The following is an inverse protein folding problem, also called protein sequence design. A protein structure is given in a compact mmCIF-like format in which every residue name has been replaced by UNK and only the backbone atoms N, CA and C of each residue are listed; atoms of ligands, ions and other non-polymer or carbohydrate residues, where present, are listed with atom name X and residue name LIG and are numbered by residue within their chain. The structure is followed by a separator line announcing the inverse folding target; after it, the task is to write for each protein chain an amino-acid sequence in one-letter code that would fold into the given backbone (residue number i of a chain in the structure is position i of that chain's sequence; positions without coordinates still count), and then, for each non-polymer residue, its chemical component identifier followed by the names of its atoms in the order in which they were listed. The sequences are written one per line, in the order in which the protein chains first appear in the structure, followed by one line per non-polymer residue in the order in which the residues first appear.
data_IF_107712363568
#
_entry.id   IF_107712363568
#
_cell.length_a   1.000
_cell.length_b   1.000
_cell.length_c   1.000
_cell.angle_alpha   90.00
_cell.angle_beta   90.00
_cell.angle_gamma   90.00
#
_symmetry.space_group_name_H-M   'P 1'
#
loop_
_entity.id
_entity.type
_entity.pdbx_description
1 polymer ?
#
# COMPACT_ATOMS: atom_id res chain seq x y z
N UNK A 1 -9.68 41.76 -29.76
CA UNK A 1 -8.77 41.09 -30.82
C UNK A 1 -7.06 41.73 -29.85
N UNK A 2 -6.46 40.90 -29.82
CA UNK A 2 -4.99 41.99 -29.04
C UNK A 2 -4.67 40.57 -28.43
N UNK A 3 -3.67 39.49 -29.10
CA UNK A 3 -2.59 38.79 -29.06
C UNK A 3 -2.42 37.77 -27.40
N UNK A 4 -2.84 36.38 -27.30
CA UNK A 4 -2.33 35.74 -26.66
C UNK A 4 -1.68 34.58 -27.46
N UNK A 5 -0.56 35.27 -28.04
CA UNK A 5 0.24 33.78 -28.72
C UNK A 5 1.81 33.90 -28.32
N UNK A 6 2.22 32.47 -28.27
CA UNK A 6 3.97 32.47 -27.85
C UNK A 6 4.28 32.49 -26.31
N UNK A 7 3.60 31.32 -25.39
CA UNK A 7 4.05 30.60 -24.48
C UNK A 7 4.76 29.43 -24.46
N UNK A 8 5.53 28.95 -25.50
CA UNK A 8 5.86 27.13 -25.35
C UNK A 8 7.47 27.49 -25.71
N UNK A 9 7.86 26.43 -25.18
CA UNK A 9 9.19 25.80 -25.57
C UNK A 9 10.35 26.54 -24.53
N UNK A 10 10.30 27.59 -24.65
CA UNK A 10 11.67 28.48 -23.78
C UNK A 10 11.80 28.09 -22.11
N UNK A 11 11.00 27.63 -21.35
CA UNK A 11 10.54 27.63 -19.79
C UNK A 11 11.51 26.20 -19.68
N UNK A 12 11.41 25.10 -20.10
CA UNK A 12 12.14 24.09 -19.67
C UNK A 12 13.09 23.73 -19.72
N UNK A 13 13.78 24.17 -20.98
CA UNK A 13 15.28 24.39 -21.09
C UNK A 13 16.28 25.23 -20.14
N UNK A 14 15.44 26.47 -20.02
CA UNK A 14 16.09 27.29 -18.91
C UNK A 14 15.54 27.50 -17.62
N UNK A 15 14.60 26.62 -17.42
CA UNK A 15 14.77 25.77 -15.99
C UNK A 15 15.77 24.89 -15.64
N UNK A 16 15.61 23.73 -16.53
CA UNK A 16 17.18 22.94 -16.09
C UNK A 16 18.40 23.29 -16.26
N UNK A 17 18.56 24.60 -16.97
CA UNK A 17 19.76 25.56 -16.59
C UNK A 17 19.74 26.28 -15.44
N UNK A 18 18.89 26.72 -15.23
CA UNK A 18 18.76 27.59 -13.70
C UNK A 18 18.89 26.35 -12.69
N UNK A 19 18.71 25.75 -12.57
CA UNK A 19 18.58 24.06 -11.40
C UNK A 19 19.74 23.76 -11.54
N UNK A 20 20.35 23.40 -12.36
CA UNK A 20 21.55 22.69 -12.69
C UNK A 20 22.85 24.29 -12.24
N UNK A 21 22.69 25.09 -12.32
CA UNK A 21 23.36 26.45 -12.62
C UNK A 21 23.14 26.02 -10.15
N UNK A 22 22.07 26.34 -9.82
CA UNK A 22 21.76 26.38 -7.93
C UNK A 22 22.99 25.12 -7.75
N UNK A 23 22.35 23.73 -8.31
CA UNK A 23 22.53 22.63 -7.77
C UNK A 23 24.28 22.70 -7.54
N UNK A 24 25.26 23.16 -8.98
CA UNK A 24 26.49 23.74 -9.18
C UNK A 24 27.12 24.52 -7.58
N UNK A 25 26.55 25.41 -7.49
CA UNK A 25 26.69 26.50 -6.78
C UNK A 25 26.04 25.88 -5.15
N UNK A 26 25.50 25.60 -4.84
CA UNK A 26 25.21 24.59 -3.49
C UNK A 26 26.51 23.48 -3.14
N UNK A 27 26.72 22.60 -4.04
CA UNK A 27 28.16 21.51 -4.02
C UNK A 27 29.09 22.43 -4.03
N UNK A 28 29.96 23.82 -4.75
CA UNK A 28 30.83 24.22 -4.80
C UNK A 28 30.66 24.84 -2.79
N UNK A 29 29.64 25.71 -2.79
CA UNK A 29 29.42 26.01 -1.05
C UNK A 29 29.18 24.96 -0.13
N UNK A 30 28.42 24.14 -0.25
CA UNK A 30 28.91 22.94 0.64
C UNK A 30 30.14 22.09 1.16
N UNK A 31 31.24 22.48 -0.09
CA UNK A 31 32.83 21.90 0.09
C UNK A 31 33.23 22.64 0.58
N UNK A 32 33.45 24.63 0.69
CA UNK A 32 33.79 25.11 1.15
C UNK A 32 33.12 25.52 2.66
N UNK A 33 32.07 25.32 2.88
CA UNK A 33 31.55 25.12 4.69
C UNK A 33 32.41 23.58 5.08
N UNK A 34 32.03 22.61 4.73
CA UNK A 34 33.10 20.93 4.91
C UNK A 34 34.79 21.69 5.33
N UNK A 35 35.30 22.07 4.16
CA UNK A 35 36.31 22.38 4.60
C UNK A 35 37.12 23.59 5.80
N UNK A 36 35.72 24.59 5.90
CA UNK A 36 35.74 26.18 7.01
C UNK A 36 36.15 25.28 8.69
N UNK A 37 34.72 23.95 8.48
CA UNK A 37 34.10 23.57 9.72
C UNK A 37 35.29 22.21 10.42
N UNK A 38 35.53 21.49 8.88
CA UNK A 38 36.91 20.69 9.31
C UNK A 38 38.35 21.40 10.13
N UNK A 39 38.57 22.55 10.07
CA UNK A 39 39.62 23.44 10.46
C UNK A 39 38.98 24.27 11.78
N UNK A 40 38.11 24.27 11.51
CA UNK A 40 37.03 25.58 12.65
C UNK A 40 36.89 24.58 14.25
N UNK A 41 36.72 23.72 13.81
CA UNK A 41 35.64 22.63 14.78
C UNK A 41 36.53 20.98 14.45
N UNK A 42 37.61 20.72 15.12
CA UNK A 42 38.35 19.64 14.78
C UNK A 42 38.10 18.63 15.97
N UNK A 43 37.32 17.71 15.29
CA UNK A 43 36.08 16.74 16.20
C UNK A 43 35.33 16.21 17.08
N UNK A 44 34.58 17.25 15.90
CA UNK A 44 32.84 17.07 15.36
C UNK A 44 32.66 15.35 15.39
N UNK A 45 31.44 14.82 15.54
CA UNK A 45 30.66 13.52 15.37
C UNK A 45 30.37 13.51 14.13
N UNK A 46 29.79 12.90 12.91
CA UNK A 46 30.00 12.67 11.82
C UNK A 46 28.42 13.27 11.94
N UNK A 47 27.35 12.96 12.45
CA UNK A 47 26.15 13.17 12.80
C UNK A 47 25.99 14.66 12.92
N UNK A 48 26.89 15.40 14.04
CA UNK A 48 26.67 16.89 14.63
C UNK A 48 27.32 17.77 13.43
N UNK A 49 28.22 17.18 12.32
CA UNK A 49 29.18 17.61 11.42
C UNK A 49 28.65 17.86 10.32
N UNK A 50 27.14 16.67 9.87
CA UNK A 50 26.07 17.29 8.79
C UNK A 50 25.16 18.11 9.05
N UNK A 51 24.79 18.21 10.56
CA UNK A 51 23.73 19.27 10.99
C UNK A 51 24.34 20.66 10.98
N UNK A 52 25.53 20.80 11.19
CA UNK A 52 26.09 22.21 11.68
C UNK A 52 26.61 22.77 10.10
N UNK A 53 27.05 21.75 9.42
CA UNK A 53 27.31 22.01 7.74
C UNK A 53 25.57 22.27 7.25
N UNK A 54 24.68 21.65 6.68
CA UNK A 54 22.94 22.16 6.57
C UNK A 54 22.76 23.44 7.15
N UNK A 55 23.01 23.52 8.66
CA UNK A 55 22.37 24.88 8.62
C UNK A 55 23.54 26.25 8.52
N UNK A 56 24.94 25.86 8.53
CA UNK A 56 25.17 26.97 7.80
C UNK A 56 25.32 26.94 6.33
N UNK A 57 25.42 26.44 6.07
CA UNK A 57 25.10 26.76 4.24
C UNK A 57 23.60 26.98 3.83
N UNK A 58 22.69 26.76 4.98
CA UNK A 58 21.57 26.97 4.22
C UNK A 58 21.36 28.43 4.34
N UNK A 59 22.02 28.81 5.87
CA UNK A 59 22.22 30.87 6.24
C UNK A 59 22.67 31.19 4.88
N UNK A 60 24.08 31.07 5.03
CA UNK A 60 24.79 31.84 3.95
C UNK A 60 24.30 31.85 2.71
N UNK A 61 23.47 30.82 2.29
CA UNK A 61 22.52 30.58 0.88
C UNK A 61 21.31 31.45 0.65
N UNK A 62 20.73 31.43 2.17
CA UNK A 62 19.24 32.10 2.25
C UNK A 62 17.96 31.45 1.80
N UNK A 63 18.23 30.02 2.19
CA UNK A 63 17.28 28.84 1.69
C UNK A 63 17.36 28.01 3.02
N UNK A 64 16.35 27.05 2.97
CA UNK A 64 15.60 26.29 3.76
C UNK A 64 16.69 25.24 3.85
N UNK A 65 16.89 24.92 5.45
CA UNK A 65 17.69 23.57 5.74
C UNK A 65 17.03 22.49 4.96
N UNK A 66 16.42 22.18 4.83
CA UNK A 66 15.70 20.80 4.12
C UNK A 66 15.64 20.85 2.57
N UNK A 67 15.97 22.04 2.10
CA UNK A 67 16.42 22.27 0.51
C UNK A 67 17.59 21.93 0.44
N UNK A 68 18.31 22.03 1.71
CA UNK A 68 19.99 21.93 1.76
C UNK A 68 20.18 20.52 1.69
N UNK A 69 19.92 20.10 2.90
CA UNK A 69 19.77 18.44 3.17
C UNK A 69 19.04 17.94 1.83
N UNK A 70 18.12 18.23 1.33
CA UNK A 70 17.35 17.28 0.20
C UNK A 70 18.68 17.40 -1.01
N UNK A 71 19.08 18.26 -1.09
CA UNK A 71 20.39 18.58 -2.47
C UNK A 71 22.12 17.55 -2.18
N UNK A 72 22.32 18.04 -0.39
CA UNK A 72 22.97 17.16 -0.27
C UNK A 72 23.27 16.10 -0.47
N UNK A 73 21.88 15.37 0.20
CA UNK A 73 21.99 13.73 -0.19
C UNK A 73 21.66 13.44 -1.59
N UNK A 74 21.58 13.98 -2.39
CA UNK A 74 21.38 13.44 -3.87
C UNK A 74 22.69 13.37 -4.46
N UNK A 75 23.43 14.57 -3.82
CA UNK A 75 25.23 14.77 -4.00
C UNK A 75 26.00 14.10 -3.75
N UNK A 76 25.57 13.28 -2.96
CA UNK A 76 26.87 12.06 -2.20
C UNK A 76 26.61 10.92 -3.15
N UNK A 77 27.82 10.39 -4.11
CA UNK A 77 28.29 9.57 -4.60
C UNK A 77 27.53 8.53 -3.65
N UNK A 78 26.39 7.53 -4.06
CA UNK A 78 26.07 6.53 -3.62
C UNK A 78 27.17 5.25 -3.38
N UNK A 79 27.56 5.00 -2.81
CA UNK A 79 28.60 4.27 -2.14
C UNK A 79 28.25 2.95 -2.58
N UNK A 80 28.55 2.39 -3.95
CA UNK A 80 28.15 1.39 -4.54
C UNK A 80 28.79 -0.07 -3.37
N UNK A 81 27.90 -0.48 -2.90
CA UNK A 81 28.21 -1.45 -1.74
C UNK A 81 28.57 -2.73 -2.76
N UNK A 82 29.88 -2.83 -2.86
CA UNK A 82 30.85 -3.94 -2.91
C UNK A 82 29.70 -5.25 -3.12
N UNK A 83 29.34 -5.64 -4.66
CA UNK A 83 28.42 -7.04 -4.28
C UNK A 83 29.53 -8.00 -3.72
N UNK A 84 29.08 -8.45 -2.52
CA UNK A 84 29.32 -9.82 -1.77
C UNK A 84 29.67 -11.15 -2.87
N UNK A 85 31.47 -11.12 -2.61
CA UNK A 85 31.81 -12.12 -3.87
C UNK A 85 31.38 -13.29 -3.12
N UNK A 86 29.46 -13.80 -3.18
CA UNK A 86 29.44 -14.98 -3.40
C UNK A 86 30.43 -16.32 -4.25
N UNK A 87 30.60 -17.27 -2.98
CA UNK A 87 31.49 -18.10 -3.91
C UNK A 87 31.10 -18.64 -5.07
N UNK A 88 31.89 -19.02 -6.10
CA UNK A 88 31.77 -19.64 -7.19
C UNK A 88 30.78 -20.98 -7.20
N UNK A 89 29.69 -21.32 -7.56
CA UNK A 89 29.65 -22.85 -7.71
C UNK A 89 30.46 -23.39 -8.81
N UNK A 90 30.86 -24.53 -8.62
CA UNK A 90 31.88 -24.99 -9.07
C UNK A 90 32.90 -25.80 -8.45
N UNK A 91 32.85 -25.87 -7.17
CA UNK A 91 33.66 -27.25 -6.48
C UNK A 91 33.37 -28.16 -6.64
N UNK A 92 33.32 -29.39 -7.15
CA UNK A 92 33.17 -30.80 -6.92
C UNK A 92 33.53 -31.25 -5.76
N UNK A 93 32.73 -31.89 -5.24
CA UNK A 93 33.20 -32.30 -4.23
C UNK A 93 33.11 -34.04 -4.28
N UNK A 94 34.27 -34.63 -4.14
CA UNK A 94 34.96 -36.09 -4.60
C UNK A 94 33.50 -36.82 -3.56
N UNK A 95 32.50 -37.31 -4.26
CA UNK A 95 31.64 -38.83 -3.90
C UNK A 95 32.92 -40.18 -3.74
N UNK A 96 33.25 -40.36 -2.59
CA UNK A 96 33.86 -41.51 -2.62
C UNK A 96 32.33 -42.74 -2.68
N UNK A 97 32.55 -43.76 -3.08
CA UNK A 97 31.13 -44.75 -2.37
C UNK A 97 31.07 -45.36 -1.34
N UNK A 98 30.35 -46.19 -1.17
CA UNK A 98 29.85 -47.34 -0.46
C UNK A 98 28.44 -47.76 -1.12
N UNK A 99 29.06 -49.08 -1.89
CA UNK A 99 27.88 -49.99 -2.40
C UNK A 99 27.32 -50.57 -1.43
N UNK A 100 26.77 -50.21 -0.74
CA UNK A 100 25.57 -51.62 0.19
C UNK A 100 24.24 -51.72 -0.92
N UNK A 101 24.15 -53.30 -0.97
CA UNK A 101 22.98 -54.11 -1.46
C UNK A 101 21.88 -53.74 -0.75
N UNK A 102 20.84 -53.25 -0.62
CA UNK A 102 19.72 -53.50 0.21
C UNK A 102 18.52 -54.30 -0.67
N UNK A 103 18.34 -55.48 0.02
CA UNK A 103 17.66 -56.15 -0.22
C UNK A 103 15.42 -56.09 -0.07
N UNK A 104 15.08 -56.59 -0.62
CA UNK A 104 13.40 -56.96 -0.29
C UNK A 104 12.72 -55.52 -0.55
N UNK A 105 12.07 -55.78 -1.26
CA UNK A 105 10.68 -54.69 -1.41
C UNK A 105 9.60 -55.43 -0.18
N UNK A 106 9.21 -55.56 0.74
CA UNK A 106 8.03 -55.49 1.42
C UNK A 106 6.79 -54.99 0.93
N UNK A 107 5.80 -55.90 0.18
CA UNK A 107 4.41 -55.48 -0.14
C UNK A 107 3.61 -55.01 0.98
N UNK A 108 3.30 -54.08 1.10
CA UNK A 108 2.37 -53.04 2.15
C UNK A 108 0.81 -53.01 1.84
N UNK A 109 0.07 -53.91 2.40
CA UNK A 109 -1.49 -54.54 2.40
C UNK A 109 -1.87 -52.88 2.17
N UNK A 110 -3.23 -52.23 1.29
CA UNK A 110 -3.67 -52.03 1.12
C UNK A 110 -4.34 -51.42 2.71
N UNK A 111 -4.30 -50.38 3.20
CA UNK A 111 -5.23 -49.42 4.80
C UNK A 111 -6.87 -49.80 4.24
N UNK A 112 -7.68 -50.28 5.39
CA UNK A 112 -9.07 -50.68 5.11
C UNK A 112 -9.80 -49.13 4.35
N UNK A 113 -10.47 -48.96 3.74
CA UNK A 113 -11.60 -47.58 3.29
C UNK A 113 -12.09 -47.47 4.46
N UNK A 114 -11.80 -46.08 5.04
CA UNK A 114 -12.75 -45.66 6.11
C UNK A 114 -14.16 -45.52 5.60
N UNK A 115 -15.12 -45.84 5.92
CA UNK A 115 -16.43 -45.53 5.27
C UNK A 115 -17.12 -44.09 5.04
N UNK A 116 -17.48 -43.51 4.00
CA UNK A 116 -17.47 -42.28 3.47
C UNK A 116 -18.19 -41.64 4.60
N UNK A 117 -18.05 -40.36 4.78
CA UNK A 117 -18.67 -39.48 5.65
C UNK A 117 -20.07 -39.79 5.38
N UNK A 118 -21.14 -39.67 6.45
CA UNK A 118 -22.21 -39.70 6.50
C UNK A 118 -22.88 -38.86 5.59
N UNK A 119 -23.42 -38.24 4.43
CA UNK A 119 -24.11 -36.71 4.42
C UNK A 119 -24.81 -36.23 5.15
N UNK A 120 -24.88 -35.33 5.66
CA UNK A 120 -25.50 -34.78 6.77
C UNK A 120 -26.69 -34.16 5.72
N UNK A 121 -28.16 -34.12 5.41
CA UNK A 121 -29.03 -33.43 4.96
C UNK A 121 -29.17 -32.00 6.02
N UNK A 122 -28.43 -30.96 5.34
CA UNK A 122 -28.79 -29.11 5.63
C UNK A 122 -29.91 -28.42 5.01
N UNK A 123 -30.70 -29.13 4.67
CA UNK A 123 -31.87 -29.10 3.57
C UNK A 123 -32.70 -27.78 4.75
N UNK A 124 -32.60 -27.45 6.11
CA UNK A 124 -33.09 -26.99 7.44
C UNK A 124 -32.85 -25.25 7.02
N UNK A 125 -33.84 -24.92 6.78
CA UNK A 125 -33.55 -23.03 6.55
C UNK A 125 -33.46 -22.81 7.75
N UNK A 126 -32.04 -22.49 8.25
CA UNK A 126 -32.06 -21.82 9.77
C UNK A 126 -32.55 -20.86 10.12
N UNK A 127 -32.98 -20.49 11.34
CA UNK A 127 -33.34 -19.01 11.85
C UNK A 127 -32.51 -17.60 11.05
N UNK A 128 -33.72 -17.04 10.65
CA UNK A 128 -33.11 -15.48 9.83
C UNK A 128 -32.28 -14.86 10.78
N UNK A 129 -31.11 -14.72 10.84
CA UNK A 129 -30.55 -13.75 11.80
C UNK A 129 -31.04 -12.36 11.17
N UNK A 130 -31.96 -12.06 13.01
CA UNK A 130 -31.54 -10.33 12.09
C UNK A 130 -30.34 -9.68 11.80
N UNK A 131 -30.11 -9.11 10.82
CA UNK A 131 -29.42 -8.18 9.99
C UNK A 131 -29.10 -6.90 10.99
N UNK A 132 -27.95 -6.98 12.06
CA UNK A 132 -27.48 -6.28 12.85
C UNK A 132 -26.75 -5.20 11.92
N UNK A 133 -27.15 -3.77 12.17
CA UNK A 133 -26.47 -2.76 11.43
C UNK A 133 -25.06 -2.67 11.33
N UNK A 134 -24.38 -2.72 9.97
CA UNK A 134 -23.17 -2.54 10.07
C UNK A 134 -23.10 -1.03 10.29
N UNK A 135 -21.64 -1.22 11.30
CA UNK A 135 -20.83 -0.03 11.96
C UNK A 135 -20.57 1.30 10.88
N UNK A 136 -21.08 2.56 11.33
CA UNK A 136 -20.88 3.44 9.78
C UNK A 136 -19.40 4.11 10.59
N UNK A 137 -18.71 4.14 9.62
CA UNK A 137 -17.29 5.11 9.66
C UNK A 137 -17.36 6.38 10.73
N UNK A 138 -16.67 6.31 11.61
CA UNK A 138 -16.73 7.64 12.25
C UNK A 138 -15.77 8.96 11.37
N UNK A 139 -16.57 9.79 11.37
CA UNK A 139 -15.80 10.37 10.23
C UNK A 139 -14.99 11.59 10.55
N UNK A 140 -14.73 11.89 11.82
CA UNK A 140 -13.91 12.33 12.91
C UNK A 140 -12.61 11.97 12.73
N UNK A 141 -13.17 10.21 13.19
CA UNK A 141 -11.52 9.54 12.92
C UNK A 141 -11.28 9.94 11.92
N UNK A 142 -11.74 9.01 10.92
CA UNK A 142 -11.01 9.22 9.15
C UNK A 142 -10.97 10.31 9.12
N UNK A 143 -11.01 11.50 9.29
CA UNK A 143 -10.46 13.08 8.95
C UNK A 143 -8.93 13.32 9.53
N UNK A 144 -8.96 12.59 11.21
CA UNK A 144 -7.54 12.77 11.92
C UNK A 144 -6.21 11.56 11.47
N UNK A 145 -7.52 10.58 10.95
CA UNK A 145 -6.04 9.26 10.27
C UNK A 145 -5.58 9.90 9.33
N UNK A 146 -6.32 10.50 8.36
CA UNK A 146 -6.00 10.54 6.99
C UNK A 146 -5.00 11.99 7.10
N UNK A 147 -5.17 12.90 7.97
CA UNK A 147 -4.27 13.92 8.31
C UNK A 147 -2.91 13.50 8.68
N UNK A 148 -3.10 12.66 9.86
CA UNK A 148 -2.19 11.97 10.14
C UNK A 148 -1.43 10.93 9.22
N UNK A 149 -1.54 10.47 8.62
CA UNK A 149 -1.58 9.54 7.37
C UNK A 149 -0.37 10.56 6.77
N UNK A 150 -0.69 11.61 6.44
CA UNK A 150 0.01 12.41 5.24
C UNK A 150 1.27 13.34 5.69
N UNK A 151 1.00 13.37 7.03
CA UNK A 151 2.26 13.77 7.63
C UNK A 151 3.17 13.06 8.32
N UNK A 152 2.74 11.66 7.97
CA UNK A 152 4.17 10.84 9.10
C UNK A 152 4.59 9.66 7.47
N UNK A 153 6.40 9.40 7.75
CA UNK A 153 6.68 8.83 6.81
C UNK A 153 6.89 7.07 7.18
N UNK A 154 6.13 6.77 8.18
CA UNK A 154 6.23 5.03 8.49
C UNK A 154 4.97 4.91 8.43
N UNK A 155 4.40 4.41 7.99
CA UNK A 155 2.76 4.06 8.16
C UNK A 155 2.90 2.87 8.91
N UNK A 156 1.61 2.48 9.59
CA UNK A 156 1.43 0.95 10.40
C UNK A 156 0.94 0.45 9.29
N UNK A 157 0.41 -0.82 9.81
CA UNK A 157 -0.14 -1.59 8.28
C UNK A 157 -0.71 -2.35 9.69
N UNK A 158 -2.14 -2.93 9.67
CA UNK A 158 -2.93 -4.01 10.27
C UNK A 158 -3.65 -5.13 9.26
N UNK A 159 -3.29 -6.34 8.89
CA UNK A 159 -3.11 -7.67 8.47
C UNK A 159 -4.79 -8.38 9.15
N UNK A 160 -5.18 -8.81 8.53
CA UNK A 160 -6.97 -9.35 8.78
C UNK A 160 -6.13 -11.01 8.43
N UNK A 161 -5.85 -11.92 9.35
CA UNK A 161 -5.50 -13.23 9.25
C UNK A 161 -6.44 -14.07 9.65
N UNK A 162 -6.75 -15.13 8.53
CA UNK A 162 -7.49 -16.25 9.11
C UNK A 162 -6.86 -17.65 8.04
N UNK A 163 -5.71 -17.69 8.29
CA UNK A 163 -4.94 -18.72 7.53
C UNK A 163 -5.21 -19.18 5.71
N UNK A 164 -5.92 -18.43 5.16
CA UNK A 164 -6.11 -18.67 3.91
C UNK A 164 -5.25 -18.07 3.16
N UNK A 165 -5.55 -18.73 1.84
CA UNK A 165 -3.91 -17.97 0.68
C UNK A 165 -4.20 -16.87 0.16
N UNK A 166 -5.02 -16.06 0.63
CA UNK A 166 -5.87 -14.53 0.20
C UNK A 166 -5.17 -13.64 1.79
N UNK A 167 -5.56 -14.36 2.63
CA UNK A 167 -4.83 -13.18 3.96
C UNK A 167 -3.42 -13.51 3.47
N UNK A 168 -2.44 -14.37 3.58
CA UNK A 168 -1.56 -14.61 3.62
C UNK A 168 -0.62 -13.65 2.05
N UNK A 169 -1.48 -13.36 1.31
CA UNK A 169 -0.76 -12.39 0.12
C UNK A 169 -1.14 -11.10 0.66
N UNK A 170 -2.14 -10.61 1.46
CA UNK A 170 -2.16 -9.56 2.40
C UNK A 170 -0.97 -9.18 3.36
N UNK A 171 -0.91 -10.24 4.04
CA UNK A 171 0.64 -10.14 4.68
C UNK A 171 1.72 -9.80 3.96
N UNK A 172 1.75 -10.74 2.69
CA UNK A 172 3.25 -10.36 1.54
C UNK A 172 3.06 -8.92 1.45
N UNK A 173 2.03 -8.00 0.51
CA UNK A 173 1.39 -6.77 0.58
C UNK A 173 2.00 -5.74 1.78
N UNK A 174 1.74 -6.48 2.84
CA UNK A 174 1.78 -5.42 3.84
C UNK A 174 3.38 -5.05 3.91
N UNK A 175 4.05 -6.37 4.11
CA UNK A 175 5.61 -6.42 4.26
C UNK A 175 5.82 -5.89 3.17
N UNK A 176 5.96 -6.21 2.10
CA UNK A 176 6.33 -4.85 0.81
C UNK A 176 6.14 -3.56 0.93
N UNK A 177 4.62 -3.09 1.42
CA UNK A 177 4.93 -1.49 1.58
C UNK A 177 5.78 -0.92 2.59
N UNK A 178 5.56 -1.76 4.04
CA UNK A 178 6.49 -1.22 4.82
C UNK A 178 7.54 -0.89 4.94
N UNK A 179 7.71 0.69 5.71
CA UNK A 179 8.77 1.21 4.98
C UNK A 179 9.64 0.99 7.14
N UNK A 180 10.87 0.57 7.06
CA UNK A 180 11.85 -0.16 8.54
C UNK A 180 11.65 0.64 9.76
N UNK A 181 10.96 1.70 10.55
CA UNK A 181 10.06 2.02 11.28
C UNK A 181 8.50 2.23 11.42
N UNK A 182 8.02 1.66 10.43
CA UNK A 182 6.05 1.26 10.68
C UNK A 182 6.08 0.00 11.20
N UNK A 183 5.14 -0.09 11.91
CA UNK A 183 4.67 -1.03 12.65
C UNK A 183 4.04 -1.94 12.02
N UNK A 184 3.53 -3.43 12.46
CA UNK A 184 3.44 -4.27 11.51
C UNK A 184 2.22 -5.21 12.95
N UNK A 185 1.11 -4.90 12.00
CA UNK A 185 -0.05 -6.10 13.53
C UNK A 185 -0.74 -7.13 12.66
N UNK A 186 -0.21 -8.11 12.71
CA UNK A 186 -1.25 -9.24 12.32
C UNK A 186 -2.63 -9.57 13.57
N UNK A 187 -3.45 -8.93 12.78
CA UNK A 187 -4.89 -9.55 13.28
C UNK A 187 -5.83 -10.93 13.06
N UNK A 188 -6.17 -11.76 14.01
CA UNK A 188 -6.92 -12.96 13.96
C UNK A 188 -8.44 -12.71 14.43
N UNK A 189 -9.68 -13.10 14.15
CA UNK A 189 -10.56 -13.16 14.76
C UNK A 189 -11.34 -14.56 14.97
N UNK A 190 -11.00 -15.39 16.40
CA UNK A 190 -11.28 -16.33 16.86
C UNK A 190 -12.66 -16.60 16.62
N UNK A 191 -13.11 -17.60 16.33
CA UNK A 191 -14.77 -18.33 16.47
C UNK A 191 -14.37 -19.54 17.39
N UNK A 192 -14.75 -19.49 18.27
CA UNK A 192 -14.57 -20.99 19.01
C UNK A 192 -15.56 -21.72 18.47
N UNK A 193 -16.63 -21.28 18.21
CA UNK A 193 -17.77 -22.40 17.62
C UNK A 193 -17.03 -23.29 16.44
N UNK A 194 -16.20 -22.40 16.16
CA UNK A 194 -15.01 -23.32 14.72
C UNK A 194 -13.86 -24.21 14.83
N UNK A 195 -13.54 -23.83 15.85
CA UNK A 195 -11.86 -24.24 16.42
C UNK A 195 -11.98 -25.91 16.16
N UNK A 196 -12.85 -26.35 16.36
CA UNK A 196 -13.42 -28.43 16.26
C UNK A 196 -12.99 -28.62 15.26
N UNK A 197 -13.61 -27.75 14.15
CA UNK A 197 -13.19 -28.63 12.69
C UNK A 197 -12.41 -27.84 11.93
N UNK A 198 -12.07 -26.69 12.37
CA UNK A 198 -11.05 -26.04 11.35
C UNK A 198 -9.37 -26.33 11.32
N UNK A 199 -8.91 -26.73 10.07
CA UNK A 199 -7.58 -27.44 10.01
C UNK A 199 -6.81 -26.85 11.02
N UNK A 200 -5.32 -27.40 11.42
CA UNK A 200 -4.85 -26.27 12.26
C UNK A 200 -3.88 -25.75 12.01
N UNK A 201 -4.09 -25.69 10.78
CA UNK A 201 -3.29 -24.37 9.76
C UNK A 201 -3.79 -23.29 10.04
N UNK A 202 -5.71 -23.29 10.07
CA UNK A 202 -6.28 -22.28 9.78
C UNK A 202 -6.59 -21.76 11.12
N UNK A 203 -6.07 -22.51 12.11
CA UNK A 203 -6.44 -22.19 13.79
C UNK A 203 -5.14 -20.59 14.07
N UNK A 204 -5.58 -20.28 15.41
CA UNK A 204 -4.58 -19.07 15.47
C UNK A 204 -3.05 -19.69 15.74
N UNK A 205 -2.98 -20.79 16.31
CA UNK A 205 -1.55 -21.96 16.64
C UNK A 205 -0.74 -21.75 15.11
N UNK A 206 -1.62 -22.28 14.27
CA UNK A 206 -1.04 -23.24 13.41
C UNK A 206 -0.81 -21.64 12.19
N UNK A 207 -1.82 -20.38 12.32
CA UNK A 207 -1.38 -19.06 11.77
C UNK A 207 -0.29 -18.53 12.21
N UNK A 208 -0.23 -18.10 13.78
CA UNK A 208 1.13 -17.50 14.21
C UNK A 208 2.41 -18.19 13.69
N UNK A 209 2.30 -20.12 14.20
CA UNK A 209 3.74 -20.44 13.31
C UNK A 209 3.94 -20.63 11.78
N UNK A 210 3.02 -20.33 11.33
CA UNK A 210 3.51 -19.92 9.90
C UNK A 210 3.85 -18.00 9.42
N UNK A 211 3.41 -17.04 10.09
CA UNK A 211 3.82 -15.92 9.77
C UNK A 211 5.03 -15.36 10.53
N UNK A 212 5.16 -15.95 12.02
CA UNK A 212 6.10 -15.57 12.94
C UNK A 212 7.41 -15.70 12.59
N UNK A 213 8.02 -16.68 11.95
CA UNK A 213 9.19 -16.84 11.26
C UNK A 213 9.49 -15.49 10.36
N UNK A 214 8.15 -14.79 9.23
CA UNK A 214 8.80 -14.62 8.32
C UNK A 214 8.84 -12.32 8.84
N UNK A 215 8.17 -12.62 10.31
CA UNK A 215 7.56 -11.35 11.18
C UNK A 215 8.89 -11.08 11.81
N UNK A 216 10.12 -11.85 12.98
CA UNK A 216 11.29 -12.27 13.42
C UNK A 216 12.49 -12.17 12.65
N UNK A 217 12.27 -12.85 11.10
CA UNK A 217 13.53 -12.74 10.43
C UNK A 217 13.25 -10.81 9.47
N UNK A 218 12.71 -10.16 9.62
CA UNK A 218 12.57 -8.57 8.85
C UNK A 218 11.77 -8.06 9.67
N UNK A 219 11.35 -7.77 10.65
CA UNK A 219 11.24 -6.87 11.78
C UNK A 219 11.39 -6.88 13.31
N UNK A 220 12.14 -5.73 13.69
CA UNK A 220 12.62 -5.77 15.17
C UNK A 220 10.94 -6.53 16.00
N UNK A 221 11.31 -7.25 17.09
CA UNK A 221 10.47 -7.75 17.92
C UNK A 221 9.69 -6.49 18.54
N UNK A 222 10.26 -5.09 18.43
CA UNK A 222 9.18 -4.05 19.07
C UNK A 222 8.23 -3.27 17.93
N UNK A 223 8.67 -3.74 16.82
CA UNK A 223 8.01 -3.30 15.80
C UNK A 223 6.66 -3.65 14.84
N UNK A 224 6.41 -5.40 15.79
CA UNK A 224 5.09 -6.04 15.42
C UNK A 224 4.52 -6.52 16.50
N UNK A 225 3.24 -6.41 16.09
CA UNK A 225 2.30 -7.57 17.46
C UNK A 225 1.51 -8.83 16.94
N UNK A 226 1.62 -9.31 17.00
CA UNK A 226 0.36 -10.53 16.65
C UNK A 226 -0.76 -10.47 17.93
N UNK A 227 -2.23 -10.70 17.17
CA UNK A 227 -3.27 -10.63 17.96
C UNK A 227 -4.27 -11.60 17.54
N UNK A 228 -4.67 -12.13 18.87
CA UNK A 228 -6.27 -13.12 19.03
C UNK A 228 -7.47 -12.44 19.27
N UNK A 229 -8.39 -11.83 18.25
CA UNK A 229 -9.49 -11.48 19.70
C UNK A 229 -10.38 -12.06 19.10
N UNK A 230 -11.16 -12.76 20.27
CA UNK A 230 -12.43 -13.83 20.15
C UNK A 230 -13.40 -12.93 20.12
N UNK A 231 -14.48 -13.49 18.93
CA UNK A 231 -16.10 -13.46 18.36
C UNK A 231 -16.26 -13.63 19.33
N UNK A 232 -17.92 -12.35 19.96
CA UNK A 232 -18.65 -12.90 20.46
C UNK A 232 -19.44 -13.39 19.55
N UNK A 233 -20.95 -14.44 20.72
CA UNK A 233 -21.97 -15.59 19.88
C UNK A 233 -22.57 -14.55 19.17
N UNK A 234 -23.03 -13.49 19.96
CA UNK A 234 -23.72 -12.37 18.75
C UNK A 234 -22.97 -12.14 17.93
N UNK A 235 -21.74 -11.69 17.26
CA UNK A 235 -21.52 -11.49 16.26
C UNK A 235 -20.87 -11.69 15.66
N UNK A 236 -20.52 -11.22 13.89
CA UNK A 236 -20.01 -11.63 12.93
C UNK A 236 -18.18 -11.59 13.10
N UNK A 237 -17.70 -12.52 12.43
CA UNK A 237 -16.31 -11.94 12.30
C UNK A 237 -16.17 -11.06 11.99
N UNK A 238 -16.33 -10.23 11.04
CA UNK A 238 -15.90 -9.14 10.03
C UNK A 238 -17.06 -7.87 10.87
N UNK A 239 -17.65 -7.70 12.03
CA UNK A 239 -18.64 -6.69 12.46
C UNK A 239 -17.52 -6.66 14.29
N UNK A 240 -17.01 -7.73 14.38
CA UNK A 240 -15.80 -8.00 15.44
C UNK A 240 -14.38 -7.22 14.92
N UNK A 241 -13.93 -7.82 13.51
CA UNK A 241 -12.86 -7.37 13.18
C UNK A 241 -13.23 -5.59 12.74
N UNK A 242 -13.83 -4.75 12.33
CA UNK A 242 -14.23 -3.79 11.87
C UNK A 242 -14.20 -2.96 13.31
N UNK A 243 -14.64 -3.19 14.05
CA UNK A 243 -15.31 -3.12 15.97
C UNK A 243 -14.08 -2.61 16.49
N UNK A 244 -12.96 -3.89 16.29
CA UNK A 244 -11.77 -3.93 16.88
C UNK A 244 -10.69 -2.58 16.11
N UNK A 245 -10.65 -2.65 14.70
CA UNK A 245 -10.03 -1.75 13.95
C UNK A 245 -10.68 0.03 14.00
N UNK A 246 -11.69 -0.04 14.13
CA UNK A 246 -12.44 1.14 14.34
C UNK A 246 -11.74 2.03 16.28
N UNK A 247 -11.72 0.73 16.75
CA UNK A 247 -11.02 1.10 18.28
C UNK A 247 -9.98 1.98 18.36
N UNK A 248 -9.12 1.47 17.25
CA UNK A 248 -7.60 2.20 17.32
C UNK A 248 -7.41 3.44 16.41
N UNK A 249 -6.63 4.60 17.35
CA UNK A 249 -6.74 5.86 17.02
C UNK A 249 -5.43 6.14 16.31
N UNK A 250 -4.53 5.25 15.86
CA UNK A 250 -3.10 5.33 15.28
C UNK A 250 -3.24 5.10 13.69
N UNK A 251 -2.66 6.00 13.18
CA UNK A 251 -2.76 6.08 11.56
C UNK A 251 -2.06 4.86 11.12
N UNK A 252 -2.86 4.00 10.54
CA UNK A 252 -2.27 2.45 9.55
C UNK A 252 -3.24 2.55 8.53
N UNK A 253 -2.47 1.27 7.51
CA UNK A 253 -3.39 1.01 6.37
C UNK A 253 -4.05 -0.50 6.86
N UNK A 254 -5.26 -0.99 6.54
CA UNK A 254 -5.91 -2.24 6.96
C UNK A 254 -6.11 -3.03 5.98
N UNK A 255 -5.09 -4.10 5.77
CA UNK A 255 -4.60 -4.99 4.11
C UNK A 255 -5.51 -6.21 4.67
N UNK A 256 -6.25 -6.56 3.74
CA UNK A 256 -7.04 -7.56 3.68
C UNK A 256 -6.76 -8.01 2.25
N UNK A 257 -6.87 -9.73 2.42
CA UNK A 257 -7.31 -10.59 1.21
C UNK A 257 -8.40 -10.18 0.43
N UNK A 258 -8.25 -10.91 -1.10
CA UNK A 258 -9.55 -10.96 -2.06
C UNK A 258 -9.42 -12.41 -2.12
N UNK A 259 -10.59 -13.03 -1.89
CA UNK A 259 -11.55 -14.72 -2.87
C UNK A 259 -12.68 -14.28 -3.71
N UNK A 260 -13.08 -12.68 -4.10
CA UNK A 260 -13.77 -12.48 -4.98
C UNK A 260 -15.31 -13.43 -4.17
N UNK A 261 -16.08 -13.16 -4.96
CA UNK A 261 -17.29 -14.28 -4.53
C UNK A 261 -17.49 -15.16 -5.11
N UNK A 262 -17.62 -16.03 -3.79
CA UNK A 262 -17.68 -18.09 -4.11
C UNK A 262 -19.55 -18.20 -4.60
N UNK A 263 -19.84 -18.53 -5.70
CA UNK A 263 -21.29 -19.05 -6.27
C UNK A 263 -22.28 -17.91 -6.37
N UNK A 264 -23.26 -18.20 -6.64
CA UNK A 264 -24.35 -16.86 -6.99
C UNK A 264 -25.08 -16.92 -5.56
N UNK A 265 -24.81 -15.57 -5.09
CA UNK A 265 -25.73 -14.86 -3.70
C UNK A 265 -26.87 -14.00 -4.25
N UNK A 266 -27.72 -14.10 -3.70
CA UNK A 266 -28.95 -12.72 -4.04
C UNK A 266 -28.12 -11.38 -3.97
N UNK A 267 -27.31 -11.32 -2.89
CA UNK A 267 -26.55 -10.31 -2.46
C UNK A 267 -25.30 -9.89 -3.53
N UNK A 268 -25.64 -8.76 -4.32
CA UNK A 268 -24.39 -8.34 -5.30
C UNK A 268 -23.00 -7.79 -5.21
N UNK A 269 -22.59 -8.34 -3.67
CA UNK A 269 -21.08 -7.98 -3.38
C UNK A 269 -20.38 -8.47 -4.08
N UNK A 270 -19.51 -7.41 -4.75
CA UNK A 270 -18.13 -8.10 -5.53
C UNK A 270 -17.76 -8.07 -4.46
N UNK A 271 -17.13 -7.83 -3.54
CA UNK A 271 -15.75 -7.95 -2.91
C UNK A 271 -16.64 -9.40 -1.58
N UNK A 272 -15.45 -10.23 -1.23
CA UNK A 272 -16.03 -11.21 -0.17
C UNK A 272 -16.49 -10.25 0.90
N UNK A 273 -16.83 -11.13 2.13
CA UNK A 273 -17.61 -10.41 2.89
C UNK A 273 -17.08 -9.55 3.89
N UNK A 274 -15.76 -10.02 4.26
CA UNK A 274 -14.88 -9.01 5.24
C UNK A 274 -14.28 -7.67 4.73
N UNK A 275 -13.53 -8.07 3.36
CA UNK A 275 -13.16 -7.31 2.67
C UNK A 275 -14.33 -5.77 1.83
N UNK A 276 -15.49 -6.32 1.62
CA UNK A 276 -16.87 -5.36 1.47
C UNK A 276 -16.72 -4.22 2.94
N UNK A 277 -17.18 -4.97 4.03
CA UNK A 277 -17.37 -4.69 5.40
C UNK A 277 -16.32 -3.57 5.80
N UNK A 278 -14.89 -3.60 5.31
CA UNK A 278 -14.23 -2.95 6.00
C UNK A 278 -13.85 -2.05 4.84
N UNK A 279 -14.06 -2.04 3.82
CA UNK A 279 -13.92 -1.09 3.11
C UNK A 279 -15.11 -0.38 2.56
N UNK A 280 -16.54 -0.44 3.25
CA UNK A 280 -17.91 0.56 3.79
C UNK A 280 -17.65 1.16 5.17
N UNK A 281 -16.78 0.18 6.10
CA UNK A 281 -17.33 0.58 7.31
C UNK A 281 -15.92 0.99 8.22
N UNK A 282 -14.71 0.96 8.15
CA UNK A 282 -13.28 1.13 8.67
C UNK A 282 -13.30 2.63 8.23
N UNK A 283 -12.90 3.37 9.34
CA UNK A 283 -12.18 4.41 9.53
C UNK A 283 -10.60 4.61 9.10
N UNK A 284 -10.34 3.71 8.96
CA UNK A 284 -8.86 3.58 8.06
C UNK A 284 -8.83 3.34 6.63
N UNK A 285 -7.81 3.80 6.21
CA UNK A 285 -7.28 3.36 5.15
C UNK A 285 -7.51 2.11 4.79
N UNK A 286 -8.25 1.06 3.51
CA UNK A 286 -8.09 -0.31 3.27
C UNK A 286 -6.94 -0.61 2.39
N UNK A 287 -6.73 -2.11 2.14
CA UNK A 287 -5.65 -2.27 1.04
C UNK A 287 -6.38 -3.27 0.93
N UNK A 288 -6.95 -3.71 -0.49
CA UNK A 288 -7.39 -4.79 -0.90
C UNK A 288 -6.72 -5.69 -1.68
N UNK A 289 -5.95 -7.03 -1.56
CA UNK A 289 -4.81 -7.75 -1.60
C UNK A 289 -5.25 -8.53 -2.66
N UNK A 290 -5.26 -8.62 -3.77
CA UNK A 290 -5.65 -9.55 -4.78
C UNK A 290 -3.90 -10.68 -4.97
N UNK A 291 -3.35 -9.77 -5.33
CA UNK A 291 -1.73 -10.66 -5.44
C UNK A 291 -0.11 -10.25 -4.93
N UNK A 292 0.25 -10.80 -4.36
CA UNK A 292 1.44 -10.19 -3.20
C UNK A 292 2.27 -9.50 -4.47
N UNK A 293 2.75 -8.21 -4.09
CA UNK A 293 3.86 -7.81 -4.83
C UNK A 293 4.97 -8.31 -5.06
N UNK A 294 5.58 -8.39 -5.92
CA UNK A 294 7.26 -8.64 -6.15
C UNK A 294 8.23 -7.50 -5.00
N UNK A 295 9.42 -8.51 -4.75
CA UNK A 295 10.21 -7.23 -4.15
C UNK A 295 10.69 -6.21 -4.99
N UNK A 296 10.47 -4.66 -4.80
CA UNK A 296 11.40 -3.96 -5.40
C UNK A 296 10.54 -2.82 -5.44
N UNK A 297 10.36 -2.23 -6.57
CA UNK A 297 9.82 -1.25 -7.04
C UNK A 297 8.61 -1.21 -7.42
N UNK A 298 7.88 -0.42 -7.00
CA UNK A 298 6.26 -0.61 -7.26
C UNK A 298 5.65 0.62 -7.93
N UNK A 299 4.37 0.49 -9.14
CA UNK A 299 4.00 0.85 -9.81
C UNK A 299 2.23 1.31 -9.44
N UNK A 300 2.48 2.50 -9.12
CA UNK A 300 1.16 3.27 -8.25
C UNK A 300 0.23 3.79 -9.61
N UNK A 301 -1.05 3.53 -9.47
CA UNK A 301 -1.92 4.55 -10.77
C UNK A 301 -2.71 5.24 -9.05
N UNK A 302 -2.68 6.80 -9.22
CA UNK A 302 -4.25 7.43 -8.65
C UNK A 302 -4.98 7.75 -9.37
N UNK A 303 -6.28 7.08 -8.93
CA UNK A 303 -7.84 7.61 -10.23
C UNK A 303 -8.16 8.80 -9.48
N UNK A 304 -8.14 10.00 -10.26
CA UNK A 304 -8.65 11.30 -9.56
C UNK A 304 -10.29 11.79 -10.48
N UNK A 305 -10.71 12.52 -9.51
CA UNK A 305 -11.81 13.17 -9.98
C UNK A 305 -11.81 14.45 -10.12
N UNK A 306 -12.41 15.28 -11.04
CA UNK A 306 -12.31 16.32 -10.99
C UNK A 306 -13.44 17.86 -10.12
N UNK A 307 -13.85 17.55 -9.27
CA UNK A 307 -14.73 18.02 -8.66
C UNK A 307 -14.70 17.85 -7.38
N UNK A 308 -14.33 16.34 -6.78
CA UNK A 308 -14.03 16.49 -4.95
C UNK A 308 -13.30 16.98 -4.15
N UNK A 309 -12.20 16.99 -4.67
CA UNK A 309 -10.82 17.20 -3.81
C UNK A 309 -9.84 16.26 -3.16
N UNK A 310 -10.87 14.86 -3.27
CA UNK A 310 -10.68 13.75 -2.50
C UNK A 310 -9.32 12.91 -3.31
N UNK A 311 -9.14 13.16 -4.55
CA UNK A 311 -8.54 12.88 -5.36
C UNK A 311 -6.67 13.25 -5.27
N UNK A 312 -6.83 14.56 -4.44
CA UNK A 312 -5.50 15.05 -3.91
C UNK A 312 -5.40 14.48 -2.76
N UNK A 313 -6.09 14.59 -2.04
CA UNK A 313 -5.86 14.33 -0.58
C UNK A 313 -5.15 12.85 -0.76
N UNK A 314 -5.88 11.50 -1.72
CA UNK A 314 -5.45 10.41 -1.65
C UNK A 314 -4.35 10.59 -2.71
N UNK A 315 -3.56 11.49 -3.72
CA UNK A 315 -2.89 11.60 -3.56
C UNK A 315 -1.27 12.24 -2.91
N UNK A 316 -2.00 12.85 -2.00
CA UNK A 316 -0.80 13.14 -1.24
C UNK A 316 -0.73 12.40 0.11
N UNK A 317 -1.78 12.04 0.47
CA UNK A 317 -1.71 10.30 1.31
C UNK A 317 -0.70 9.22 0.92
N UNK A 318 -1.10 8.89 -0.47
CA UNK A 318 0.04 7.81 -0.94
C UNK A 318 1.40 8.29 -1.49
N UNK A 319 1.80 9.41 -1.75
CA UNK A 319 3.14 10.12 -1.58
C UNK A 319 3.83 9.68 -0.36
N UNK A 320 3.38 9.95 1.12
CA UNK A 320 4.05 9.82 2.30
C UNK A 320 4.43 7.91 2.50
N UNK A 321 4.01 7.32 1.67
CA UNK A 321 3.81 5.88 1.53
C UNK A 321 5.01 5.39 0.39
N UNK A 322 4.98 5.80 -0.76
CA UNK A 322 5.89 5.62 -1.86
C UNK A 322 7.46 5.66 -1.76
N UNK A 323 8.17 4.75 -2.17
CA UNK A 323 9.65 4.77 -2.08
C UNK A 323 10.18 5.86 -3.03
N UNK A 324 11.30 6.23 -2.92
CA UNK A 324 12.18 7.10 -3.86
C UNK A 324 12.13 5.59 -5.52
N UNK A 325 11.99 4.20 -5.12
CA UNK A 325 12.13 3.55 -6.76
C UNK A 325 10.77 2.68 -6.90
N UNK A 326 9.75 3.48 -6.44
CA UNK A 326 8.70 3.52 -7.28
C UNK A 326 8.52 4.74 -7.85
N UNK A 327 6.86 4.01 -8.94
CA UNK A 327 6.76 4.96 -9.83
C UNK A 327 5.39 5.36 -9.35
N UNK A 328 4.48 6.59 -9.97
CA UNK A 328 2.99 7.11 -9.43
C UNK A 328 2.55 7.84 -11.26
N UNK A 329 1.39 7.23 -11.35
CA UNK A 329 0.68 8.09 -12.38
C UNK A 329 -0.67 8.21 -11.46
N UNK A 330 -1.04 10.04 -12.04
CA UNK A 330 -2.35 10.48 -11.34
C UNK A 330 -2.89 9.83 -12.74
N UNK A 331 -4.12 9.18 -12.90
CA UNK A 331 -4.77 9.26 -13.92
C UNK A 331 -6.41 9.95 -13.88
N UNK A 332 -6.83 10.53 -14.78
CA UNK A 332 -8.21 11.06 -14.89
C UNK A 332 -8.82 10.66 -16.11
N UNK A 333 -10.09 9.95 -15.63
CA UNK A 333 -10.93 10.02 -16.70
C UNK A 333 -11.80 11.05 -17.44
N UNK A 334 -11.88 11.64 -18.76
CA UNK A 334 -12.43 12.86 -19.34
C UNK A 334 -12.66 12.57 -20.73
N UNK A 335 -13.99 13.02 -20.50
CA UNK A 335 -14.87 13.63 -21.92
C UNK A 335 -14.47 15.17 -22.66
N UNK A 336 -14.06 16.02 -21.61
CA UNK A 336 -13.73 17.14 -22.88
C UNK A 336 -11.89 17.13 -22.11
N UNK A 337 -11.25 17.47 -23.13
CA UNK A 337 -10.33 18.13 -23.51
C UNK A 337 -9.15 19.38 -22.62
N UNK A 338 -10.88 20.14 -22.36
CA UNK A 338 -10.42 21.53 -21.27
C UNK A 338 -9.99 20.93 -20.06
N UNK A 339 -11.54 20.22 -19.80
CA UNK A 339 -11.14 19.52 -18.30
C UNK A 339 -10.22 18.55 -17.87
N UNK A 340 -9.36 17.94 -19.26
CA UNK A 340 -8.15 17.60 -18.84
C UNK A 340 -6.99 18.39 -18.55
N UNK A 341 -6.99 19.34 -19.42
CA UNK A 341 -6.08 20.19 -18.94
C UNK A 341 -6.32 21.14 -17.61
N UNK A 342 -7.14 21.56 -17.56
CA UNK A 342 -7.38 22.03 -15.80
C UNK A 342 -6.76 21.03 -14.92
N UNK A 343 -7.29 19.55 -14.51
CA UNK A 343 -6.89 19.05 -14.23
C UNK A 343 -5.73 18.57 -13.38
N UNK A 344 -4.71 18.14 -15.04
CA UNK A 344 -3.45 18.10 -15.21
C UNK A 344 -2.61 19.63 -14.34
N UNK A 345 -2.60 20.42 -15.23
CA UNK A 345 -2.00 21.66 -14.37
C UNK A 345 -2.58 21.87 -13.06
N UNK A 346 -3.46 21.44 -12.38
CA UNK A 346 -3.65 21.78 -10.86
C UNK A 346 -2.52 20.62 -10.38
N UNK A 347 -2.48 19.51 -11.06
CA UNK A 347 -1.44 18.62 -10.46
C UNK A 347 -0.15 18.54 -11.09
N UNK A 348 0.46 19.08 -11.58
CA UNK A 348 1.67 19.30 -12.40
C UNK A 348 2.10 20.57 -11.39
N UNK A 349 1.37 21.64 -11.24
CA UNK A 349 1.68 22.72 -10.33
C UNK A 349 1.85 21.94 -8.65
N UNK A 350 1.06 21.31 -8.39
CA UNK A 350 1.40 20.60 -7.33
C UNK A 350 2.72 19.42 -6.90
N UNK A 351 2.72 18.84 -8.14
CA UNK A 351 4.32 18.18 -8.33
C UNK A 351 5.04 18.84 -8.16
N UNK A 352 5.55 19.65 -8.94
CA UNK A 352 6.28 21.09 -8.71
C UNK A 352 6.63 21.67 -7.54
N UNK A 353 5.30 22.50 -6.96
CA UNK A 353 5.53 22.83 -5.19
C UNK A 353 5.90 22.09 -4.08
N UNK A 354 5.65 20.62 -4.33
CA UNK A 354 5.84 19.94 -3.37
C UNK A 354 7.34 19.11 -3.79
N UNK A 355 7.74 19.61 -4.67
CA UNK A 355 9.12 18.77 -5.23
C UNK A 355 8.94 17.33 -5.09
N UNK A 356 7.96 16.73 -5.47
CA UNK A 356 8.00 15.26 -6.19
C UNK A 356 8.82 15.28 -7.41
N UNK A 357 9.22 13.99 -7.37
CA UNK A 357 10.60 13.22 -8.15
C UNK A 357 10.08 13.39 -9.44
N UNK A 358 10.71 12.99 -10.58
CA UNK A 358 10.61 12.84 -11.98
C UNK A 358 9.78 11.21 -12.22
N UNK A 359 9.74 10.51 -10.88
CA UNK A 359 8.88 9.23 -11.00
C UNK A 359 7.37 9.48 -11.02
N UNK A 360 6.85 11.03 -11.26
CA UNK A 360 5.57 11.29 -11.22
C UNK A 360 5.06 11.68 -12.46
N UNK A 361 3.94 10.98 -13.05
CA UNK A 361 3.24 11.54 -14.34
C UNK A 361 2.03 11.35 -14.38
N UNK A 362 1.64 12.49 -14.95
CA UNK A 362 0.14 12.41 -15.29
C UNK A 362 -0.63 12.25 -16.27
N UNK A 363 -1.74 11.46 -16.41
CA UNK A 363 -2.05 10.07 -17.74
C UNK A 363 -3.77 10.65 -17.48
N UNK A 364 -4.01 11.25 -19.63
CA UNK A 364 -5.96 11.22 -19.26
C UNK A 364 -6.32 10.13 -19.81
N UNK A 365 -7.48 9.47 -19.36
CA UNK A 365 -7.85 8.44 -20.18
C UNK A 365 -9.14 9.13 -20.51
N UNK A 366 -9.26 8.70 -21.87
CA UNK A 366 -10.42 9.01 -22.71
C UNK A 366 -11.54 7.89 -22.65
N UNK A 367 -12.67 8.64 -22.19
CA UNK A 367 -13.99 8.26 -21.55
C UNK A 367 -14.86 8.32 -23.02
N UNK A 368 -15.13 7.06 -23.46
CA UNK A 368 -15.84 7.19 -25.00
C UNK A 368 -17.63 7.14 -24.43
N UNK A 369 -18.10 7.75 -25.34
CA UNK A 369 -19.68 7.56 -25.40
C UNK A 369 -20.26 6.21 -24.75
N UNK A 370 -21.37 5.90 -24.43
CA UNK A 370 -21.85 4.62 -24.34
C UNK A 370 -21.01 3.44 -23.52
N UNK A 371 -19.58 3.62 -22.92
CA UNK A 371 -19.15 2.64 -21.94
C UNK A 371 -19.48 3.64 -20.95
N UNK A 372 -19.66 2.32 -19.88
CA UNK A 372 -19.22 2.88 -18.15
C UNK A 372 -17.84 3.05 -17.77
N UNK A 373 -18.35 4.68 -16.81
CA UNK A 373 -16.47 5.42 -16.32
C UNK A 373 -15.48 4.11 -16.03
N UNK A 374 -15.78 3.10 -15.27
CA UNK A 374 -15.08 1.97 -14.59
C UNK A 374 -14.55 1.02 -15.71
N UNK A 375 -15.30 0.86 -16.69
CA UNK A 375 -14.67 0.09 -17.93
C UNK A 375 -13.59 0.75 -18.48
N UNK A 376 -13.88 1.89 -18.97
CA UNK A 376 -12.63 3.05 -19.26
C UNK A 376 -11.10 2.76 -18.51
N UNK A 377 -11.35 3.13 -17.36
CA UNK A 377 -10.29 2.99 -16.17
C UNK A 377 -10.19 1.40 -16.14
N UNK A 378 -10.59 0.69 -15.88
CA UNK A 378 -10.05 -0.75 -15.74
C UNK A 378 -9.93 -1.29 -17.06
N UNK A 379 -9.79 -0.63 -17.98
CA UNK A 379 -9.03 -1.27 -19.12
C UNK A 379 -7.72 -0.62 -19.02
N UNK A 380 -7.64 0.90 -18.89
CA UNK A 380 -6.02 1.30 -18.39
C UNK A 380 -5.14 0.50 -17.76
N UNK A 381 -5.85 0.43 -16.82
CA UNK A 381 -5.27 -0.12 -15.34
C UNK A 381 -4.95 -1.79 -15.49
N UNK A 382 -5.86 -2.32 -16.72
CA UNK A 382 -5.36 -3.79 -16.67
C UNK A 382 -4.01 -3.78 -17.80
N UNK A 383 -4.14 -3.16 -18.96
CA UNK A 383 -3.13 -2.65 -19.83
C UNK A 383 -2.16 -2.14 -19.58
N UNK A 384 -1.96 -1.49 -18.67
CA UNK A 384 -0.50 -0.61 -17.40
C UNK A 384 0.03 -1.53 -17.13
N UNK A 385 -0.47 -2.72 -16.27
CA UNK A 385 -0.09 -3.48 -15.19
C UNK A 385 0.53 -3.04 -13.72
N UNK A 386 -0.39 -1.67 -13.43
CA UNK A 386 -0.11 -1.39 -12.27
C UNK A 386 -0.22 -2.00 -11.11
N UNK A 387 1.07 -1.96 -10.41
CA UNK A 387 0.91 -3.21 -9.25
C UNK A 387 -0.17 -2.32 -7.81
N UNK A 388 -0.30 -1.21 -7.50
CA UNK A 388 -1.41 -0.38 -7.10
C UNK A 388 -2.01 0.58 -7.90
N UNK A 389 -3.78 0.10 -7.47
CA UNK A 389 -4.70 1.61 -7.91
C UNK A 389 -4.90 1.94 -6.30
N UNK A 390 -4.92 3.68 -6.24
CA UNK A 390 -5.55 3.87 -5.42
C UNK A 390 -7.12 5.10 -6.15
N UNK A 391 -7.95 4.48 -5.12
CA UNK A 391 -9.04 5.32 -5.13
C UNK A 391 -9.46 5.59 -3.93
N UNK A 392 -10.01 7.53 -3.97
CA UNK A 392 -10.86 7.57 -2.78
C UNK A 392 -12.54 7.75 -3.02
N UNK A 393 -12.65 6.93 -2.60
CA UNK A 393 -14.49 6.09 -2.52
C UNK A 393 -15.16 7.18 -2.29
N UNK A 394 -16.37 7.95 -2.49
CA UNK A 394 -17.35 8.60 -2.02
C UNK A 394 -17.49 8.21 -0.45
N UNK A 395 -17.55 9.04 0.76
CA UNK A 395 -17.63 8.45 2.20
C UNK A 395 -18.91 8.32 2.27
N UNK A 396 -20.49 8.74 1.56
CA UNK A 396 -21.54 8.14 1.61
C UNK A 396 -21.47 6.90 0.61
N UNK A 397 -20.95 5.58 1.03
CA UNK A 397 -21.39 4.26 0.94
C UNK A 397 -22.74 3.84 0.83
N UNK A 398 -23.57 4.61 1.54
CA UNK A 398 -24.81 3.91 1.47
C UNK A 398 -25.16 2.77 -0.04
N UNK A 399 -25.64 1.68 -0.13
CA UNK A 399 -25.59 0.26 -0.45
C UNK A 399 -26.82 0.85 -1.91
N UNK A 400 -26.49 1.90 -2.31
CA UNK A 400 -27.92 1.98 -3.52
C UNK A 400 -27.66 1.30 -4.95
N UNK A 401 -26.28 1.44 -5.11
CA UNK A 401 -25.54 0.47 -6.25
C UNK A 401 -24.09 0.09 -6.22
N UNK A 402 -23.57 -0.25 -6.86
CA UNK A 402 -22.35 -1.06 -6.69
C UNK A 402 -21.35 0.67 -7.69
N UNK A 403 -20.71 0.82 -6.64
CA UNK A 403 -19.87 1.95 -6.70
C UNK A 403 -18.57 1.63 -8.08
N UNK A 404 -17.97 3.00 -8.39
CA UNK A 404 -17.64 2.65 -9.50
C UNK A 404 -16.22 2.04 -9.02
N UNK A 405 -15.68 2.46 -7.69
CA UNK A 405 -14.50 1.57 -6.87
C UNK A 405 -14.31 0.20 -6.70
N UNK A 406 -15.64 -0.53 -6.74
CA UNK A 406 -16.27 -1.84 -6.49
C UNK A 406 -15.78 -2.95 -7.89
N UNK A 407 -16.75 -1.59 -8.71
CA UNK A 407 -16.49 -2.17 -9.89
C UNK A 407 -14.54 -2.23 -10.27
N UNK A 408 -14.12 -1.31 -10.14
CA UNK A 408 -12.56 -1.71 -10.57
C UNK A 408 -12.10 -2.89 -9.76
N UNK A 409 -12.48 -3.21 -8.49
CA UNK A 409 -11.91 -4.54 -7.61
C UNK A 409 -12.58 -5.58 -8.10
N UNK A 410 -13.83 -5.36 -8.99
CA UNK A 410 -14.07 -7.01 -9.74
C UNK A 410 -13.47 -6.89 -10.99
N UNK A 411 -13.30 -6.15 -11.67
CA UNK A 411 -12.67 -6.25 -13.04
C UNK A 411 -11.20 -6.16 -13.51
N UNK A 412 -10.15 -5.41 -12.20
CA UNK A 412 -9.18 -5.31 -12.65
C UNK A 412 -8.39 -6.22 -11.87
N UNK A 413 -7.88 -7.38 -12.67
CA UNK A 413 -7.15 -8.33 -11.90
C UNK A 413 -5.98 -8.73 -11.84
N UNK A 414 -4.59 -7.62 -11.82
CA UNK A 414 -3.50 -7.75 -11.61
C UNK A 414 -2.94 -6.21 -10.70
N UNK A 415 -4.11 -5.77 -10.17
CA UNK A 415 -3.82 -4.60 -9.31
C UNK A 415 -4.74 -4.54 -7.57
N UNK A 416 -3.63 -4.58 -6.98
CA UNK A 416 -4.43 -4.10 -5.55
C UNK A 416 -4.76 -2.69 -5.47
N UNK A 417 -5.78 -2.98 -4.37
CA UNK A 417 -6.53 -1.74 -4.65
C UNK A 417 -6.31 -0.81 -2.84
N UNK A 418 -5.57 -0.01 -3.05
CA UNK A 418 -5.93 0.89 -1.81
C UNK A 418 -6.57 2.25 -1.84
N UNK A 419 -7.89 2.04 -0.82
CA UNK A 419 -9.05 3.00 -0.83
C UNK A 419 -9.04 3.89 0.74
N UNK A 420 -8.15 5.70 0.01
CA UNK A 420 -8.27 6.44 1.10
C UNK A 420 -9.64 7.05 1.69
N UNK A 421 -10.04 7.46 2.88
CA UNK A 421 -10.97 7.31 3.47
C UNK A 421 -11.22 8.63 3.79
N UNK A 422 -11.71 9.46 2.88
CA UNK A 422 -11.83 10.80 2.96
C UNK A 422 -13.31 11.59 3.35
N UNK A 423 -13.68 11.60 4.39
CA UNK A 423 -14.91 12.71 4.97
C UNK A 423 -15.15 13.22 4.45
N UNK A 424 -16.73 13.91 4.05
CA UNK A 424 -16.55 14.81 3.56
C UNK A 424 -16.78 16.31 4.26
N UNK A 425 -15.79 16.25 5.68
CA UNK A 425 -15.51 17.66 6.47
C UNK A 425 -14.36 18.23 5.85
N UNK A 426 -13.35 17.17 5.50
CA UNK A 426 -12.23 17.53 4.77
C UNK A 426 -12.32 18.46 3.49
N UNK A 427 -13.47 18.46 2.74
CA UNK A 427 -13.71 18.86 1.58
C UNK A 427 -14.01 20.65 1.64
N UNK A 428 -14.54 20.87 3.08
CA UNK A 428 -15.41 22.29 3.54
C UNK A 428 -14.29 23.39 3.95
N UNK A 429 -13.13 22.67 4.58
CA UNK A 429 -12.03 23.58 4.50
C UNK A 429 -11.07 24.08 3.82
#
# INVERSE_FOLDING_TARGET
MGNAALVQDGSAAKYKESKMALYKDVKTKLKEVQERLEKEQPGLGPEEFDVICSEELANELGVSEDLVKAIAYSATPKKQSRPAEFPKEGEEVPVEGEDKEVSAIATVPPAPLEPAPTLVDISSPGPVRSKTPEPEPDAELCAKLIKASSETRFHHFIVGMDGSAASMVAFKTALALRKAKGKFYALHVEDKGKNEYLPSNMKWGGIKDAIEPSLTGSIPPTLYSMECIQKSPSDTTKSTFVSHINGIDTPMYVCLGWVGRKGPKEDPTVLGSVSDVAMRSCSHPVIICKNAPEAGAHSFVVCVDSASGRGMIAFENIMSMVKQIDTVTVAYCYTDEVALQEVKESYEKNFFENGYSSNIKFHGILHTAGTPIYQSIADYINESGFTFTVVAPDPDLVRKEISVSEHLVKDCKNSNFIFIKVPKKLLQG
#
